data_IF_622295025910
#
_entry.id   IF_622295025910
#
_cell.length_a   1.000
_cell.length_b   1.000
_cell.length_c   1.000
_cell.angle_alpha   90.00
_cell.angle_beta   90.00
_cell.angle_gamma   90.00
#
_symmetry.space_group_name_H-M   'P 1'
#
loop_
_entity.id
_entity.type
_entity.pdbx_description
1 polymer ?
#
# COMPACT_ATOMS: atom_id res chain seq x y z
N UNK A 1 -0.67 -36.05 -17.04
CA UNK A 1 -1.77 -34.97 -16.82
C UNK A 1 -1.47 -33.72 -16.12
N UNK A 2 -1.31 -32.92 -16.27
CA UNK A 2 -0.85 -31.93 -15.20
C UNK A 2 -1.89 -31.21 -14.90
N UNK A 3 -2.34 -31.75 -13.38
CA UNK A 3 -3.68 -30.54 -12.89
C UNK A 3 -3.59 -29.25 -12.53
N UNK A 4 -4.02 -28.59 -13.12
CA UNK A 4 -3.37 -27.13 -13.05
C UNK A 4 -4.97 -26.47 -12.19
N UNK A 5 -4.58 -26.44 -10.81
CA UNK A 5 -5.70 -25.85 -9.93
C UNK A 5 -5.32 -24.10 -9.72
N UNK A 6 -6.80 -23.71 -10.66
CA UNK A 6 -7.07 -22.27 -10.74
C UNK A 6 -7.23 -22.01 -9.22
N UNK A 7 -6.95 -21.16 -8.68
CA UNK A 7 -7.61 -20.49 -7.62
C UNK A 7 -8.30 -18.87 -8.07
N UNK A 8 -9.13 -18.86 -8.49
CA UNK A 8 -9.89 -17.64 -8.95
C UNK A 8 -10.39 -17.02 -7.41
N UNK A 9 -9.13 -15.97 -7.40
CA UNK A 9 -9.87 -15.20 -6.13
C UNK A 9 -11.07 -13.93 -6.75
N UNK A 10 -11.82 -14.26 -6.66
CA UNK A 10 -12.85 -13.11 -7.13
C UNK A 10 -11.97 -11.51 -6.88
N UNK A 11 -11.81 -10.63 -7.82
CA UNK A 11 -11.52 -8.93 -8.00
C UNK A 11 -12.53 -8.48 -7.02
N UNK A 12 -12.11 -8.32 -5.99
CA UNK A 12 -12.76 -7.21 -4.93
C UNK A 12 -12.82 -5.86 -5.40
N UNK A 13 -14.02 -5.70 -5.52
CA UNK A 13 -14.10 -3.88 -5.99
C UNK A 13 -15.29 -3.47 -5.09
N UNK A 14 -15.13 -2.08 -4.70
CA UNK A 14 -15.29 -1.24 -3.63
C UNK A 14 -14.04 -0.65 -2.85
N UNK A 15 -14.64 0.40 -1.95
CA UNK A 15 -13.96 0.49 -0.74
C UNK A 15 -13.10 -0.07 0.06
N UNK A 16 -12.07 -0.38 0.72
CA UNK A 16 -11.26 -1.03 1.73
C UNK A 16 -12.02 -0.48 3.14
N UNK A 17 -12.42 -2.02 3.82
CA UNK A 17 -13.14 -1.78 4.77
C UNK A 17 -12.28 -0.71 6.07
N UNK A 18 -13.40 0.33 6.69
CA UNK A 18 -12.45 0.88 7.68
C UNK A 18 -11.51 0.81 8.40
N UNK A 19 -11.82 -1.04 9.08
CA UNK A 19 -10.61 -1.32 10.23
C UNK A 19 -9.36 -1.62 9.45
N UNK A 20 -9.22 -2.35 8.08
CA UNK A 20 -7.87 -2.25 6.64
C UNK A 20 -7.45 -0.35 6.75
N UNK A 21 -8.04 0.50 6.31
CA UNK A 21 -7.85 1.83 6.78
C UNK A 21 -7.22 2.43 7.77
N UNK A 22 -7.23 2.21 8.85
CA UNK A 22 -7.14 1.78 10.35
C UNK A 22 -5.50 1.23 10.87
N UNK A 23 -5.26 0.25 10.37
CA UNK A 23 -4.25 -0.64 10.34
C UNK A 23 -3.16 -0.24 9.14
N UNK A 24 -3.70 0.29 8.00
CA UNK A 24 -2.66 0.43 6.70
C UNK A 24 -2.17 2.10 7.17
N UNK A 25 -3.20 3.11 8.06
CA UNK A 25 -2.45 4.72 8.57
C UNK A 25 -1.43 3.61 9.36
N UNK A 26 -1.16 3.13 10.78
CA UNK A 26 -0.62 3.10 11.40
C UNK A 26 0.58 2.81 11.04
N UNK A 27 0.67 1.54 10.00
CA UNK A 27 1.69 1.45 9.46
C UNK A 27 2.29 1.80 8.53
N UNK A 28 1.91 2.88 7.71
CA UNK A 28 2.11 3.61 6.80
C UNK A 28 2.82 4.80 7.63
N UNK A 29 2.12 5.78 8.59
CA UNK A 29 2.87 6.29 9.62
C UNK A 29 4.81 5.79 10.04
N UNK A 30 4.42 5.01 10.66
CA UNK A 30 5.80 4.31 11.15
C UNK A 30 6.67 3.63 10.05
N UNK A 31 6.13 3.09 8.78
CA UNK A 31 7.36 3.04 7.81
C UNK A 31 7.74 3.97 7.22
N UNK A 32 6.82 4.95 7.09
CA UNK A 32 7.65 6.31 6.57
C UNK A 32 8.63 7.18 7.23
N UNK A 33 8.29 7.43 8.44
CA UNK A 33 8.77 7.85 9.31
C UNK A 33 10.14 7.42 9.57
N UNK A 34 10.47 6.07 9.69
CA UNK A 34 11.45 5.54 9.65
C UNK A 34 12.31 5.77 8.16
N UNK A 35 11.85 5.18 7.32
CA UNK A 35 12.57 5.85 5.44
C UNK A 35 13.19 7.36 5.72
N UNK A 36 12.34 8.35 6.32
CA UNK A 36 12.47 9.24 5.94
C UNK A 36 13.79 10.16 7.39
N UNK A 37 13.51 9.37 8.26
CA UNK A 37 15.01 9.35 9.39
C UNK A 37 15.80 9.20 9.02
N UNK A 38 15.88 7.70 7.76
CA UNK A 38 17.09 6.84 7.49
C UNK A 38 17.51 7.77 6.62
N UNK A 39 17.04 8.13 5.57
CA UNK A 39 17.32 8.41 4.12
C UNK A 39 16.89 9.87 3.79
N UNK A 40 16.27 10.61 4.55
CA UNK A 40 15.10 11.64 4.58
C UNK A 40 14.26 12.03 3.59
N UNK A 41 13.07 13.36 3.33
CA UNK A 41 12.32 13.06 2.63
C UNK A 41 12.10 13.05 1.14
N UNK A 42 13.47 13.87 0.87
CA UNK A 42 13.88 13.54 -0.80
C UNK A 42 13.77 12.00 -1.19
N UNK A 43 14.53 11.31 -0.78
CA UNK A 43 14.27 9.80 -0.79
C UNK A 43 13.28 9.35 -1.02
N UNK A 44 12.21 9.69 0.09
CA UNK A 44 11.10 8.83 0.03
C UNK A 44 10.13 9.46 -1.24
N UNK A 45 10.08 9.97 -1.49
CA UNK A 45 9.34 11.10 -2.92
C UNK A 45 9.86 10.22 -4.21
N UNK A 46 11.11 10.49 -4.32
CA UNK A 46 12.13 9.70 -5.34
C UNK A 46 11.45 7.90 -5.61
N UNK A 47 10.89 7.26 -4.02
CA UNK A 47 11.14 5.47 -4.57
C UNK A 47 9.35 5.83 -4.89
N UNK A 48 8.72 7.23 -4.28
CA UNK A 48 6.67 6.96 -4.82
C UNK A 48 6.34 6.63 -6.36
N UNK A 49 7.67 7.00 -7.27
CA UNK A 49 6.87 6.89 -8.90
C UNK A 49 7.77 5.47 -9.55
N UNK A 50 8.66 4.76 -8.28
CA UNK A 50 8.64 3.36 -8.91
C UNK A 50 7.64 2.31 -8.50
N UNK A 51 7.10 1.77 -9.59
CA UNK A 51 5.62 1.21 -9.63
C UNK A 51 6.51 -0.31 -9.01
N UNK A 52 6.93 -0.78 -8.93
CA UNK A 52 7.31 -1.97 -7.84
C UNK A 52 7.44 -1.79 -6.19
N UNK A 53 8.00 -0.20 -6.18
CA UNK A 53 8.17 -0.04 -4.76
C UNK A 53 7.08 0.21 -4.58
N UNK A 54 6.31 0.77 -5.10
CA UNK A 54 5.03 2.06 -4.50
C UNK A 54 3.75 0.57 -4.63
N UNK A 55 3.95 -0.70 -5.37
CA UNK A 55 3.19 -2.09 -4.79
C UNK A 55 3.74 -2.63 -3.74
N UNK A 56 4.72 -2.69 -3.40
CA UNK A 56 5.38 -3.49 -2.66
C UNK A 56 5.34 -2.64 -1.25
N UNK A 57 4.97 -1.73 -1.32
CA UNK A 57 4.91 -0.67 -0.06
C UNK A 57 3.19 -0.80 0.11
N UNK A 58 2.48 -0.67 -0.64
CA UNK A 58 0.97 -1.16 -0.51
C UNK A 58 0.66 -2.51 0.21
N UNK A 59 1.52 -3.38 -0.18
CA UNK A 59 1.84 -5.22 -0.07
C UNK A 59 1.74 -4.75 1.45
N UNK A 60 2.65 -4.09 1.81
CA UNK A 60 3.27 -4.40 3.30
C UNK A 60 1.90 -3.47 3.82
N UNK A 61 1.20 -2.74 3.68
CA UNK A 61 0.45 -1.99 4.29
C UNK A 61 -0.70 -3.17 4.53
N UNK A 62 -0.73 -4.30 3.61
CA UNK A 62 -2.40 -5.08 3.90
C UNK A 62 -3.07 -4.88 2.83
N UNK A 63 -2.76 -3.83 1.66
CA UNK A 63 -3.32 -3.76 0.17
C UNK A 63 -2.93 -5.09 -0.65
N UNK A 64 -3.86 -5.89 -0.92
CA UNK A 64 -3.80 -6.92 -1.69
C UNK A 64 -3.21 -6.52 -3.20
N UNK A 65 -2.21 -7.08 -3.84
CA UNK A 65 -1.48 -6.81 -5.01
C UNK A 65 -2.43 -6.78 -5.93
N UNK A 66 -3.67 -7.91 -6.58
CA UNK A 66 -4.11 -7.87 -7.18
C UNK A 66 -5.53 -6.38 -7.32
N UNK A 67 -5.65 -6.03 -6.18
CA UNK A 67 -6.67 -4.64 -6.49
C UNK A 67 -6.25 -3.61 -7.37
N UNK A 68 -7.20 -3.26 -7.93
CA UNK A 68 -7.00 -2.21 -8.85
C UNK A 68 -7.25 -0.80 -8.50
N UNK A 69 -7.32 -0.57 -6.56
CA UNK A 69 -7.76 0.48 -6.27
C UNK A 69 -6.05 1.20 -5.53
N UNK A 70 -5.46 0.45 -5.92
CA UNK A 70 -3.88 0.72 -5.35
C UNK A 70 -3.35 2.42 -5.18
N UNK A 71 -3.25 3.04 -5.83
CA UNK A 71 -2.51 4.23 -6.11
C UNK A 71 -3.93 4.98 -5.58
N UNK A 72 -5.52 4.86 -5.50
CA UNK A 72 -6.01 5.33 -4.86
C UNK A 72 -5.83 5.36 -3.56
N UNK A 73 -5.83 3.92 -2.88
CA UNK A 73 -6.10 3.89 -1.49
C UNK A 73 -4.52 4.43 -0.38
N UNK A 74 -3.49 3.69 -1.33
CA UNK A 74 -1.98 4.09 -0.69
C UNK A 74 -1.63 5.81 -0.47
N UNK A 75 -2.44 6.29 -1.31
CA UNK A 75 -1.78 7.49 -1.63
C UNK A 75 -2.91 8.43 -0.54
N UNK A 76 -4.28 8.27 -0.63
CA UNK A 76 -5.02 8.43 0.55
C UNK A 76 -4.92 8.40 2.14
N UNK A 77 -4.28 6.76 2.00
CA UNK A 77 -3.69 7.00 3.53
C UNK A 77 -2.57 7.53 3.43
N UNK A 78 -1.78 8.08 2.63
CA UNK A 78 -0.57 8.80 3.24
C UNK A 78 -0.98 10.28 3.34
N UNK A 79 -1.75 10.70 2.45
CA UNK A 79 -2.37 12.14 2.77
C UNK A 79 -2.36 12.20 4.19
N UNK A 80 -3.43 10.89 5.16
CA UNK A 80 -4.01 11.36 6.12
C UNK A 80 -3.17 11.16 6.94
N UNK A 81 -1.63 11.04 7.10
CA UNK A 81 -0.48 11.25 7.87
C UNK A 81 0.03 12.71 7.82
N UNK A 82 -0.57 13.63 6.55
CA UNK A 82 -0.19 15.08 7.06
C UNK A 82 -1.11 15.38 8.18
N UNK A 83 -2.20 14.85 8.53
CA UNK A 83 -3.26 15.39 9.26
C UNK A 83 -3.01 14.80 10.79
N UNK A 84 -2.33 13.55 10.72
CA UNK A 84 -2.06 13.13 12.18
C UNK A 84 -0.98 13.77 12.94
#
# INVERSE_FOLDING_TARGET
MIKKSSISLPLLYGHPRQYLLHRMKKLAFSISKILIEQHGTKEFLERMPDPFWFQSFGCVLGFDWHSSGLITVVTGVLKTLYYS
#
